data_IF_084754626971
#
_entry.id   IF_084754626971
#
_cell.length_a   1.000
_cell.length_b   1.000
_cell.length_c   1.000
_cell.angle_alpha   90.00
_cell.angle_beta   90.00
_cell.angle_gamma   90.00
#
_symmetry.space_group_name_H-M   'P 1'
#
loop_
_entity.id
_entity.type
_entity.pdbx_description
1 polymer ?
#
# COMPACT_ATOMS: atom_id res chain seq x y z
N UNK A 1 -18.13 8.82 21.34
CA UNK A 1 -17.01 8.39 21.44
C UNK A 1 -15.62 8.96 21.06
N UNK A 2 -14.82 9.74 21.19
CA UNK A 2 -13.38 9.31 20.23
C UNK A 2 -12.75 8.28 20.45
N UNK A 3 -12.50 7.07 19.74
CA UNK A 3 -11.92 6.11 20.01
C UNK A 3 -10.24 6.57 20.19
N UNK A 4 -9.68 6.17 21.23
CA UNK A 4 -8.28 6.62 21.15
C UNK A 4 -7.85 6.29 20.31
N UNK A 5 -6.98 7.04 19.39
CA UNK A 5 -6.30 6.62 17.91
C UNK A 5 -4.77 5.87 18.81
N UNK A 6 -5.05 4.28 18.02
CA UNK A 6 -3.83 3.75 18.63
C UNK A 6 -2.96 3.44 17.34
N UNK A 7 -2.11 4.47 17.62
CA UNK A 7 -1.12 4.35 15.90
C UNK A 7 -0.48 3.19 16.02
N UNK A 8 -1.11 2.03 15.40
CA UNK A 8 -0.49 0.60 15.49
C UNK A 8 0.91 1.01 14.46
N UNK A 9 2.00 0.55 15.37
CA UNK A 9 3.08 0.23 13.96
C UNK A 9 2.91 0.20 13.25
N UNK A 10 4.49 0.60 12.15
CA UNK A 10 4.35 0.06 10.93
C UNK A 10 4.98 -1.51 11.32
N UNK A 11 4.52 -2.66 10.34
CA UNK A 11 5.18 -3.95 10.43
C UNK A 11 5.89 -4.46 8.80
N UNK A 12 7.28 -4.78 9.22
CA UNK A 12 7.65 -5.09 7.93
C UNK A 12 8.30 -6.66 8.67
N UNK A 13 7.99 -7.47 7.64
CA UNK A 13 8.56 -8.44 6.83
C UNK A 13 9.88 -8.91 6.52
N UNK A 14 11.00 -9.26 7.34
CA UNK A 14 12.33 -9.03 6.82
C UNK A 14 13.00 -10.84 7.03
N UNK A 15 13.43 -11.27 5.75
CA UNK A 15 13.89 -12.80 6.36
C UNK A 15 13.25 -13.51 6.96
N UNK A 16 11.93 -13.83 7.04
CA UNK A 16 10.76 -14.92 7.45
C UNK A 16 10.34 -14.29 8.96
N UNK A 17 10.88 -13.41 8.77
CA UNK A 17 10.06 -12.56 10.30
C UNK A 17 9.27 -11.07 10.53
N UNK A 18 8.70 -11.09 11.03
CA UNK A 18 7.65 -9.72 11.10
C UNK A 18 8.38 -8.65 12.37
N UNK A 19 8.68 -7.60 12.21
CA UNK A 19 9.37 -6.17 12.84
C UNK A 19 8.51 -5.51 13.14
N UNK A 20 8.33 -5.06 14.14
CA UNK A 20 7.52 -4.34 14.53
C UNK A 20 8.54 -2.62 14.19
N UNK A 21 8.40 -1.81 13.14
CA UNK A 21 9.54 -0.36 12.93
C UNK A 21 9.04 0.62 13.79
N UNK A 22 9.91 0.98 14.68
CA UNK A 22 9.90 2.59 15.32
C UNK A 22 10.42 3.63 14.56
N UNK A 23 8.74 4.69 14.34
CA UNK A 23 9.44 6.08 14.13
C UNK A 23 10.58 6.70 14.53
N UNK A 24 11.41 7.48 13.15
CA UNK A 24 12.77 7.85 13.77
C UNK A 24 12.17 9.04 15.06
N UNK A 25 13.23 9.04 16.17
CA UNK A 25 13.04 10.00 17.19
C UNK A 25 13.07 11.17 16.39
N UNK A 26 11.76 11.98 16.28
CA UNK A 26 12.33 13.17 15.80
C UNK A 26 13.50 14.43 16.42
N UNK A 27 14.57 14.40 15.46
CA UNK A 27 15.21 15.40 16.45
C UNK A 27 14.60 16.70 15.99
N UNK A 28 14.03 17.60 17.46
CA UNK A 28 14.26 18.51 17.16
C UNK A 28 15.07 19.69 16.86
N UNK A 29 14.98 20.16 16.16
CA UNK A 29 15.73 21.34 15.92
C UNK A 29 15.85 22.41 16.95
N UNK A 30 16.83 22.83 18.04
CA UNK A 30 16.72 23.63 18.94
C UNK A 30 16.34 25.00 17.99
N UNK A 31 15.23 25.43 18.63
CA UNK A 31 14.46 26.76 18.31
C UNK A 31 13.24 26.69 18.26
N UNK A 32 12.03 25.69 18.32
CA UNK A 32 10.71 25.62 18.64
C UNK A 32 10.50 25.22 19.92
N UNK A 33 10.01 25.78 20.66
CA UNK A 33 9.24 25.31 21.81
C UNK A 33 7.70 25.42 21.42
N UNK A 34 7.48 23.88 21.02
CA UNK A 34 5.92 23.95 21.01
C UNK A 34 5.52 22.76 22.42
N UNK A 35 5.20 22.66 23.28
CA UNK A 35 4.75 22.29 24.08
C UNK A 35 4.07 20.73 23.76
N UNK A 36 4.72 19.69 23.34
CA UNK A 36 4.33 18.50 23.49
C UNK A 36 4.12 17.50 24.17
N UNK A 37 3.08 17.93 24.96
CA UNK A 37 3.16 16.45 26.11
C UNK A 37 3.52 15.28 25.93
N UNK A 38 4.87 15.14 26.57
CA UNK A 38 5.05 13.44 26.79
C UNK A 38 4.41 12.32 27.13
N UNK A 39 3.42 11.98 25.82
CA UNK A 39 2.75 10.54 26.18
C UNK A 39 3.84 9.57 25.22
N UNK A 40 5.13 9.29 25.84
CA UNK A 40 5.98 8.39 25.61
C UNK A 40 5.53 7.17 25.89
N UNK A 41 4.56 6.41 25.25
CA UNK A 41 4.06 4.90 25.35
C UNK A 41 5.17 3.99 24.93
N UNK A 42 5.51 3.59 26.49
CA UNK A 42 6.58 2.54 25.92
C UNK A 42 6.16 1.43 25.50
N UNK A 43 5.66 1.71 23.89
CA UNK A 43 5.50 0.00 23.13
C UNK A 43 6.51 -0.73 23.54
N UNK A 44 6.48 -1.65 24.47
CA UNK A 44 7.39 -3.00 24.54
C UNK A 44 7.36 -3.49 23.25
N UNK A 45 9.11 -3.51 22.73
CA UNK A 45 8.98 -3.91 21.44
C UNK A 45 9.72 -5.03 21.32
N UNK A 46 8.98 -6.65 21.63
CA UNK A 46 9.46 -7.28 21.38
C UNK A 46 9.61 -8.06 19.73
N UNK A 47 10.44 -7.40 19.46
CA UNK A 47 11.25 -8.03 18.07
C UNK A 47 11.97 -9.14 18.39
N UNK A 48 11.92 -10.74 18.44
CA UNK A 48 12.56 -11.80 18.58
C UNK A 48 13.79 -11.75 17.66
N UNK A 49 14.74 -10.78 17.66
CA UNK A 49 16.00 -10.50 16.77
C UNK A 49 16.78 -11.92 17.10
N UNK A 50 16.91 -12.76 16.12
CA UNK A 50 17.32 -13.70 16.53
C UNK A 50 19.18 -13.71 16.60
N UNK A 51 19.73 -14.04 17.52
CA UNK A 51 20.75 -14.31 17.80
C UNK A 51 21.64 -15.47 17.95
N UNK A 52 22.66 -15.46 17.17
CA UNK A 52 23.13 -16.76 17.47
C UNK A 52 24.56 -16.31 17.77
N UNK A 53 24.98 -17.72 18.47
CA UNK A 53 26.88 -17.58 19.15
C UNK A 53 27.68 -18.42 17.86
N UNK A 54 28.90 -18.03 17.61
CA UNK A 54 29.53 -18.47 16.33
C UNK A 54 30.66 -18.02 16.65
N UNK A 55 31.93 -19.06 16.89
CA UNK A 55 33.63 -18.32 17.67
C UNK A 55 33.49 -17.10 18.29
N UNK A 56 32.76 -17.87 19.63
CA UNK A 56 32.64 -16.87 20.56
C UNK A 56 32.43 -15.36 20.42
N UNK A 57 31.23 -14.78 19.29
CA UNK A 57 30.50 -13.83 19.37
C UNK A 57 29.21 -14.04 18.93
N UNK A 58 28.52 -13.16 19.75
CA UNK A 58 27.14 -13.27 19.32
C UNK A 58 27.03 -12.02 17.74
N UNK A 59 26.13 -13.17 16.81
CA UNK A 59 25.77 -12.68 15.68
C UNK A 59 24.55 -12.39 15.00
N UNK A 60 23.62 -11.52 14.51
CA UNK A 60 22.21 -11.06 14.10
C UNK A 60 22.66 -10.60 12.92
N UNK A 61 21.68 -11.96 11.66
CA UNK A 61 21.68 -11.49 10.30
C UNK A 61 20.51 -11.14 9.63
N UNK A 62 20.38 -10.23 8.41
CA UNK A 62 19.55 -10.06 8.06
C UNK A 62 19.63 -9.90 6.77
N UNK A 63 18.81 -10.77 5.88
CA UNK A 63 18.64 -10.44 4.26
C UNK A 63 17.66 -9.59 3.89
N UNK A 64 18.10 -9.03 3.39
CA UNK A 64 17.49 -7.92 2.30
C UNK A 64 17.07 -7.82 0.92
N UNK A 65 16.27 -7.43 0.29
CA UNK A 65 16.51 -7.43 -1.11
C UNK A 65 17.48 -5.94 -1.68
N UNK A 66 17.73 -6.04 -2.21
CA UNK A 66 19.16 -5.37 -3.18
C UNK A 66 18.79 -4.02 -3.50
N UNK A 67 17.04 -3.52 -3.83
CA UNK A 67 16.76 -2.37 -3.96
C UNK A 67 17.22 -1.35 -2.71
N UNK A 68 16.63 -1.98 -1.17
CA UNK A 68 16.60 -1.22 0.03
C UNK A 68 18.12 -0.85 0.65
N UNK A 69 19.35 -1.97 0.34
CA UNK A 69 20.28 -1.72 0.27
C UNK A 69 21.61 -0.68 -0.15
N UNK A 70 21.16 0.59 -1.42
CA UNK A 70 21.25 0.67 -2.10
C UNK A 70 20.87 2.51 -1.09
N UNK A 71 19.57 2.40 -1.01
CA UNK A 71 18.63 3.54 0.25
C UNK A 71 18.98 3.40 1.21
N UNK A 72 19.22 2.62 1.59
CA UNK A 72 19.86 2.64 3.32
C UNK A 72 20.37 3.05 3.93
N UNK A 73 22.00 3.54 3.26
CA UNK A 73 22.86 4.39 3.65
C UNK A 73 22.19 5.99 4.01
N UNK A 74 21.36 6.41 3.02
CA UNK A 74 20.90 7.75 3.52
C UNK A 74 20.32 7.33 4.78
N UNK A 75 19.60 6.79 5.52
CA UNK A 75 18.75 6.28 6.59
C UNK A 75 19.80 5.85 8.10
N UNK A 76 20.71 4.89 7.55
CA UNK A 76 21.89 4.55 8.58
C UNK A 76 23.36 4.25 8.07
N UNK A 77 23.72 4.84 9.21
CA UNK A 77 25.44 5.49 9.67
C UNK A 77 25.98 3.88 10.00
N UNK A 78 26.45 2.93 9.77
CA UNK A 78 26.70 1.73 10.01
C UNK A 78 28.13 2.18 10.83
N UNK A 79 28.83 3.37 10.90
CA UNK A 79 29.92 3.46 11.87
C UNK A 79 29.71 4.11 13.40
N UNK A 80 28.46 5.08 13.09
CA UNK A 80 28.18 5.72 14.33
C UNK A 80 27.47 4.62 15.09
N UNK A 81 26.75 3.62 14.39
CA UNK A 81 25.71 2.63 15.21
C UNK A 81 26.62 1.52 15.55
N UNK A 82 27.77 0.88 14.96
CA UNK A 82 28.49 0.14 15.53
C UNK A 82 29.36 0.84 16.45
N UNK A 83 29.85 2.08 16.71
CA UNK A 83 30.50 3.12 17.49
C UNK A 83 29.33 2.99 18.95
N UNK A 84 28.64 3.51 18.76
CA UNK A 84 27.24 3.61 19.63
C UNK A 84 27.18 2.43 20.99
N UNK A 85 27.37 1.19 19.86
CA UNK A 85 26.64 0.25 20.54
C UNK A 85 27.88 -0.87 20.87
N UNK A 86 28.74 -0.65 20.58
CA UNK A 86 30.03 -1.29 20.55
C UNK A 86 29.61 -2.51 20.14
N UNK A 87 29.22 -2.54 18.68
CA UNK A 87 29.22 -3.71 17.63
C UNK A 87 29.91 -3.38 16.62
N UNK A 88 30.09 -4.63 15.45
CA UNK A 88 30.98 -4.78 14.46
C UNK A 88 29.27 -4.40 13.14
N UNK A 89 29.37 -4.01 12.31
CA UNK A 89 28.40 -4.29 11.52
C UNK A 89 28.96 -4.80 10.02
N UNK A 90 28.47 -5.41 9.18
CA UNK A 90 29.10 -5.88 7.95
C UNK A 90 28.26 -5.62 6.86
N UNK A 91 28.07 -4.73 6.47
CA UNK A 91 27.36 -4.34 5.16
C UNK A 91 27.49 -5.05 3.93
N UNK A 92 26.34 -5.30 3.11
CA UNK A 92 26.94 -6.61 2.24
C UNK A 92 27.76 -5.83 0.87
N UNK A 93 28.45 -6.70 0.52
CA UNK A 93 29.36 -6.05 -0.99
C UNK A 93 29.32 -6.92 -1.72
N UNK A 94 29.19 -5.62 -2.96
CA UNK A 94 28.42 -6.02 -4.01
C UNK A 94 29.71 -7.09 -4.73
N UNK A 95 29.46 -8.43 -4.99
CA UNK A 95 30.75 -9.59 -5.47
C UNK A 95 30.22 -9.72 -7.40
N UNK A 96 31.50 -10.03 -7.86
CA UNK A 96 31.13 -9.92 -9.30
C UNK A 96 30.81 -11.63 -9.37
N UNK A 97 30.51 -12.53 -8.01
CA UNK A 97 29.72 -13.66 -7.87
C UNK A 97 28.59 -14.09 -7.61
N UNK A 98 27.96 -12.99 -7.68
CA UNK A 98 26.77 -13.09 -6.76
C UNK A 98 26.94 -11.91 -5.74
N UNK A 99 25.70 -11.42 -5.27
CA UNK A 99 25.40 -10.50 -3.80
C UNK A 99 25.07 -11.19 -2.86
N UNK A 100 25.73 -11.51 -1.65
CA UNK A 100 25.62 -11.42 -0.03
C UNK A 100 24.82 -10.21 -0.13
N UNK A 101 23.25 -10.31 0.22
CA UNK A 101 22.82 -9.03 0.73
C UNK A 101 22.69 -9.03 2.03
N UNK A 102 23.33 -10.09 2.58
CA UNK A 102 23.23 -9.98 4.10
C UNK A 102 23.89 -9.10 4.75
N UNK A 103 23.51 -7.86 5.75
CA UNK A 103 23.52 -7.21 7.23
C UNK A 103 24.07 -8.42 8.49
N UNK A 104 25.07 -7.94 8.63
CA UNK A 104 25.83 -8.99 9.69
C UNK A 104 25.88 -7.97 10.96
N UNK A 105 25.11 -8.16 11.99
CA UNK A 105 25.77 -7.43 13.24
C UNK A 105 26.87 -8.32 14.35
N UNK A 106 27.79 -8.22 14.54
CA UNK A 106 28.55 -8.84 15.76
C UNK A 106 29.16 -7.97 16.86
N UNK A 107 28.55 -8.81 17.94
CA UNK A 107 29.16 -8.14 19.30
C UNK A 107 29.46 -9.16 19.99
N UNK A 108 29.75 -8.64 21.34
CA UNK A 108 29.98 -9.61 22.55
C UNK A 108 28.81 -9.48 23.89
N UNK A 109 27.85 -8.28 23.60
CA UNK A 109 26.42 -8.23 24.36
C UNK A 109 25.88 -8.41 23.64
N UNK A 110 24.17 -8.93 23.71
CA UNK A 110 23.08 -9.37 23.20
C UNK A 110 22.42 -7.53 23.12
N UNK A 111 22.65 -7.14 24.21
CA UNK A 111 21.94 -5.82 24.58
C UNK A 111 22.58 -4.46 23.39
N UNK A 112 23.67 -5.04 22.81
CA UNK A 112 24.29 -4.01 21.84
C UNK A 112 23.82 -4.36 20.56
N UNK A 113 23.51 -5.73 20.00
CA UNK A 113 23.37 -6.46 19.27
C UNK A 113 21.55 -5.77 18.77
N UNK A 114 20.49 -5.92 20.03
CA UNK A 114 19.39 -5.65 20.09
C UNK A 114 19.40 -4.43 19.80
N UNK A 115 20.09 -3.38 20.33
CA UNK A 115 20.44 -2.10 19.91
C UNK A 115 20.25 -1.76 18.60
N UNK A 116 21.72 -2.19 17.93
CA UNK A 116 22.12 -2.07 16.70
C UNK A 116 20.97 -2.38 15.48
N UNK A 117 20.51 -3.20 16.15
CA UNK A 117 19.50 -3.86 15.16
C UNK A 117 18.45 -3.31 15.27
N UNK A 118 17.51 -2.56 16.64
CA UNK A 118 16.81 -2.19 16.31
C UNK A 118 16.81 -0.63 15.45
N UNK A 119 18.22 -0.11 15.52
CA UNK A 119 18.82 1.02 14.33
C UNK A 119 18.59 0.81 13.02
N UNK A 120 18.97 -0.68 12.57
CA UNK A 120 18.96 -0.96 11.24
C UNK A 120 17.86 -0.98 10.75
N UNK A 121 16.49 -1.64 11.88
CA UNK A 121 14.99 -2.01 11.47
C UNK A 121 14.48 -0.44 10.71
N UNK A 122 14.27 -0.08 11.84
CA UNK A 122 14.11 2.11 11.51
C UNK A 122 14.47 2.31 10.68
N UNK A 123 15.88 2.17 9.79
CA UNK A 123 16.17 2.96 9.21
C UNK A 123 15.62 2.01 7.52
N UNK A 124 15.55 0.63 7.42
CA UNK A 124 15.18 -0.18 6.49
C UNK A 124 13.77 0.57 6.47
N UNK A 125 12.90 0.19 7.76
CA UNK A 125 11.14 0.96 7.45
C UNK A 125 10.82 2.43 6.65
N UNK A 126 12.37 3.40 6.94
CA UNK A 126 12.29 4.57 6.76
C UNK A 126 12.62 4.81 4.83
N UNK A 127 13.76 3.67 4.70
CA UNK A 127 13.52 3.09 3.42
C UNK A 127 12.27 2.66 2.72
N UNK A 128 11.62 1.81 3.05
CA UNK A 128 10.21 1.70 2.71
C UNK A 128 9.47 2.32 1.96
N UNK A 129 9.30 3.80 3.21
CA UNK A 129 8.46 4.59 2.97
C UNK A 129 8.77 5.30 1.31
N UNK A 130 9.89 5.50 1.40
CA UNK A 130 10.41 5.95 0.20
C UNK A 130 10.45 5.41 -1.33
N UNK A 131 10.29 4.22 -1.18
CA UNK A 131 10.23 3.33 -2.50
C UNK A 131 8.73 3.31 -2.85
N UNK A 132 8.75 3.40 -4.26
CA UNK A 132 7.16 3.52 -5.21
C UNK A 132 6.48 1.76 -4.37
N UNK A 133 5.27 2.12 -4.78
CA UNK A 133 4.31 0.91 -4.29
C UNK A 133 4.59 -0.10 -5.77
N UNK A 134 4.83 -1.06 -5.11
CA UNK A 134 4.56 -2.55 -6.35
C UNK A 134 3.59 -3.01 -7.23
N UNK A 135 3.37 -3.35 -5.68
CA UNK A 135 2.11 -4.26 -6.27
C UNK A 135 0.60 -3.80 -4.84
N UNK A 136 -0.54 -4.48 -4.99
CA UNK A 136 -1.79 -4.26 -4.59
C UNK A 136 -2.82 -5.15 -4.61
N UNK A 137 -3.52 -5.90 -3.45
CA UNK A 137 -4.17 -6.43 -3.24
C UNK A 137 -6.07 -5.71 -4.11
N UNK A 138 -6.64 -6.21 -4.62
CA UNK A 138 -7.48 -5.63 -5.38
C UNK A 138 -8.92 -6.74 -5.35
N UNK A 139 -10.35 -6.13 -5.78
CA UNK A 139 -11.22 -6.79 -6.32
C UNK A 139 -11.66 -6.80 -7.55
N UNK A 140 -11.66 -6.78 -8.55
CA UNK A 140 -11.73 -6.83 -9.78
C UNK A 140 -13.60 -6.18 -10.10
N UNK A 141 -13.54 -4.83 -10.95
CA UNK A 141 -15.14 -4.35 -10.79
C UNK A 141 -15.22 -4.28 -12.44
N UNK A 142 -15.24 -5.16 -13.41
CA UNK A 142 -15.21 -5.49 -14.62
C UNK A 142 -16.71 -6.43 -15.33
N UNK A 143 -17.55 -6.10 -14.43
CA UNK A 143 -18.99 -6.75 -14.69
C UNK A 143 -19.24 -5.81 -16.23
N UNK A 144 -19.65 -6.14 -17.19
CA UNK A 144 -20.58 -5.57 -18.42
C UNK A 144 -21.12 -4.62 -18.29
N UNK A 145 -22.48 -4.33 -17.33
CA UNK A 145 -22.93 -3.02 -16.82
C UNK A 145 -22.15 -2.06 -16.65
N UNK A 146 -20.77 -2.31 -15.37
CA UNK A 146 -20.35 -0.93 -14.55
C UNK A 146 -19.30 -0.77 -16.43
N UNK A 147 -18.75 -1.41 -16.90
CA UNK A 147 -17.77 -0.70 -18.21
C UNK A 147 -18.59 -0.10 -18.93
N UNK A 148 -20.01 -0.64 -19.33
CA UNK A 148 -21.24 0.37 -20.46
C UNK A 148 -21.52 1.53 -19.69
N UNK A 149 -21.69 1.38 -18.15
CA UNK A 149 -22.35 3.24 -17.81
C UNK A 149 -21.31 3.73 -17.51
N UNK A 150 -19.77 3.15 -17.00
CA UNK A 150 -18.87 3.87 -17.17
C UNK A 150 -18.71 4.69 -18.46
N UNK A 151 -18.47 4.09 -19.49
CA UNK A 151 -18.04 4.31 -20.98
C UNK A 151 -19.12 5.48 -21.18
N UNK A 152 -20.62 5.28 -20.74
CA UNK A 152 -21.46 6.19 -21.15
C UNK A 152 -21.20 7.77 -20.07
N UNK A 153 -20.47 7.47 -19.25
CA UNK A 153 -20.36 8.06 -18.15
C UNK A 153 -19.43 9.45 -18.57
N UNK A 154 -18.49 9.02 -19.29
CA UNK A 154 -17.07 9.27 -19.80
C UNK A 154 -17.58 10.46 -20.77
N UNK A 155 -18.51 10.70 -21.82
CA UNK A 155 -18.78 11.92 -22.51
C UNK A 155 -19.35 12.63 -22.09
N UNK A 156 -20.13 12.53 -20.92
CA UNK A 156 -21.19 13.41 -20.47
C UNK A 156 -20.27 14.95 -19.54
N UNK A 157 -18.96 14.26 -19.39
CA UNK A 157 -17.88 15.13 -18.78
C UNK A 157 -17.18 15.96 -19.38
N UNK A 158 -16.96 15.42 -20.98
CA UNK A 158 -16.15 15.92 -21.93
C UNK A 158 -16.69 16.70 -22.98
N UNK A 159 -17.88 16.68 -23.06
CA UNK A 159 -18.29 17.23 -24.67
C UNK A 159 -20.02 17.35 -24.36
N UNK A 160 -21.10 16.25 -23.18
CA UNK A 160 -22.63 16.50 -23.90
C UNK A 160 -23.33 17.11 -23.12
N UNK A 161 -22.26 17.70 -21.46
CA UNK A 161 -23.60 17.73 -20.43
C UNK A 161 -23.27 18.75 -19.62
N UNK A 162 -22.05 19.08 -19.47
CA UNK A 162 -20.96 19.72 -18.87
C UNK A 162 -20.43 20.46 -19.54
N UNK A 163 -20.37 21.85 -19.81
CA UNK A 163 -19.87 22.61 -20.57
C UNK A 163 -18.31 23.04 -20.28
N UNK A 164 -17.65 22.64 -20.78
CA UNK A 164 -15.90 22.86 -20.82
C UNK A 164 -15.42 22.83 -19.56
N UNK A 165 -15.29 21.69 -18.61
CA UNK A 165 -14.67 21.30 -17.59
C UNK A 165 -13.20 21.39 -18.65
N UNK A 166 -12.31 22.36 -17.78
CA UNK A 166 -10.98 22.76 -18.38
C UNK A 166 -10.05 21.49 -17.71
N UNK A 167 -9.58 20.93 -18.67
CA UNK A 167 -8.00 19.81 -18.47
C UNK A 167 -9.03 18.92 -18.43
N UNK A 168 -10.20 18.65 -19.18
CA UNK A 168 -10.52 17.03 -18.90
C UNK A 168 -10.10 16.23 -20.19
N UNK A 169 -8.86 15.59 -20.15
CA UNK A 169 -8.56 14.88 -21.44
C UNK A 169 -8.91 13.12 -21.17
N UNK A 170 -9.32 12.65 -22.22
CA UNK A 170 -9.49 11.10 -22.23
C UNK A 170 -8.49 10.25 -21.39
N UNK A 171 -7.11 10.71 -21.65
CA UNK A 171 -5.86 10.33 -20.64
C UNK A 171 -6.54 9.73 -19.16
N UNK A 172 -6.76 11.03 -18.66
CA UNK A 172 -7.14 10.66 -17.23
C UNK A 172 -7.81 9.91 -16.36
N UNK A 173 -8.66 9.10 -17.42
CA UNK A 173 -9.84 8.60 -17.18
C UNK A 173 -9.28 6.62 -16.90
N UNK A 174 -9.66 6.40 -15.77
CA UNK A 174 -9.33 4.88 -15.88
C UNK A 174 -9.85 3.84 -17.35
N UNK A 175 -8.75 3.27 -17.36
CA UNK A 175 -9.39 1.88 -18.53
C UNK A 175 -10.50 1.53 -18.08
N UNK A 176 -11.60 1.30 -18.77
CA UNK A 176 -12.56 0.18 -18.04
C UNK A 176 -12.11 -1.06 -17.72
N UNK A 177 -11.23 -1.48 -18.35
CA UNK A 177 -10.63 -2.88 -17.84
C UNK A 177 -10.07 -3.32 -16.94
N UNK A 178 -9.59 -1.30 -16.82
CA UNK A 178 -8.89 -1.39 -15.12
C UNK A 178 -9.50 -0.97 -14.02
N UNK A 179 -10.74 -0.53 -14.12
CA UNK A 179 -11.77 -0.60 -12.80
C UNK A 179 -11.47 -1.93 -11.57
N UNK A 180 -11.59 -1.66 -10.31
CA UNK A 180 -11.11 -2.34 -9.47
C UNK A 180 -10.93 -1.50 -7.62
N UNK A 181 -11.17 -2.02 -6.80
CA UNK A 181 -11.29 -1.36 -5.48
C UNK A 181 -9.92 -1.89 -5.31
N UNK A 182 -9.12 -1.04 -4.28
CA UNK A 182 -7.65 -1.20 -3.81
C UNK A 182 -8.16 -1.70 -2.28
N UNK A 183 -7.65 -2.48 -1.73
CA UNK A 183 -7.66 -3.00 -0.57
C UNK A 183 -6.54 -2.37 -0.27
N UNK A 184 -5.47 -3.27 -0.37
CA UNK A 184 -4.03 -2.64 0.28
C UNK A 184 -2.57 -2.73 -0.69
N UNK A 185 -1.55 -1.86 -0.52
CA UNK A 185 -0.85 -1.94 -1.05
C UNK A 185 0.54 -2.01 -0.63
N UNK A 186 1.65 -2.65 -1.44
CA UNK A 186 2.86 -3.03 -1.22
C UNK A 186 4.28 -2.30 -2.01
N UNK A 187 5.13 -3.19 -1.13
CA UNK A 187 6.53 -2.74 -1.73
C UNK A 187 7.21 -3.99 -1.46
N UNK A 188 6.69 -4.85 -2.71
CA UNK A 188 7.47 -6.57 -2.32
C UNK A 188 8.39 -6.56 -3.81
N UNK A 189 9.56 -6.90 -2.91
CA UNK A 189 11.14 -7.46 -4.03
C UNK A 189 11.34 -8.71 -3.46
N UNK A 190 11.53 -9.42 -4.43
CA UNK A 190 12.18 -11.16 -4.45
C UNK A 190 11.40 -11.88 -3.18
N UNK A 191 12.10 -12.72 -1.80
CA UNK A 191 11.60 -13.40 -1.07
C UNK A 191 9.97 -12.73 -0.44
N UNK A 192 9.48 -11.44 -0.15
CA UNK A 192 8.67 -10.47 0.26
C UNK A 192 7.58 -10.87 -1.18
N UNK A 193 7.83 -10.77 -1.88
CA UNK A 193 6.52 -11.22 -3.21
C UNK A 193 6.13 -12.71 -2.85
N UNK A 194 6.88 -13.56 -2.78
CA UNK A 194 6.79 -15.15 -2.41
C UNK A 194 5.58 -15.14 -1.09
N UNK A 195 6.80 -14.15 -0.18
CA UNK A 195 5.47 -14.24 1.08
C UNK A 195 3.97 -13.74 1.17
N UNK A 196 3.90 -12.77 0.32
CA UNK A 196 3.14 -11.85 -0.26
C UNK A 196 1.64 -13.05 -1.15
N UNK A 197 1.87 -13.69 -1.57
CA UNK A 197 1.87 -14.67 -2.67
C UNK A 197 1.59 -16.09 -1.87
N UNK A 198 2.19 -16.31 -0.81
CA UNK A 198 1.82 -17.36 -0.07
C UNK A 198 0.74 -17.17 0.92
N UNK A 199 0.48 -15.49 1.46
CA UNK A 199 -0.20 -15.33 2.46
C UNK A 199 -1.76 -15.46 1.88
N UNK A 200 -1.65 -14.79 0.54
CA UNK A 200 -3.10 -15.02 -0.31
C UNK A 200 -3.84 -16.40 -0.51
N UNK A 201 -2.81 -17.30 -0.30
CA UNK A 201 -3.46 -18.45 -0.82
C UNK A 201 -4.00 -19.21 0.92
N UNK A 202 -3.53 -18.66 1.66
CA UNK A 202 -3.69 -19.25 3.25
C UNK A 202 -5.01 -18.24 3.46
N UNK A 203 -5.05 -17.21 2.77
CA UNK A 203 -5.93 -16.70 3.04
C UNK A 203 -7.53 -16.95 2.28
N UNK A 204 -7.46 -18.07 1.48
CA UNK A 204 -8.47 -18.46 0.58
C UNK A 204 -9.70 -19.18 1.66
N UNK A 205 -9.10 -19.83 2.22
CA UNK A 205 -10.07 -20.73 3.08
C UNK A 205 -11.07 -19.64 3.97
N UNK A 206 -10.37 -18.61 4.12
CA UNK A 206 -11.02 -17.62 5.55
C UNK A 206 -12.20 -16.66 4.45
N UNK A 207 -11.81 -16.87 3.09
CA UNK A 207 -12.63 -16.39 1.75
C UNK A 207 -13.67 -16.60 1.56
N UNK A 208 -13.72 -17.93 1.69
CA UNK A 208 -14.38 -19.09 0.85
C UNK A 208 -15.41 -19.18 2.05
N UNK A 209 -15.05 -19.29 3.01
CA UNK A 209 -15.55 -19.14 4.30
C UNK A 209 -16.50 -18.26 4.31
N UNK A 210 -16.69 -17.05 3.72
CA UNK A 210 -17.39 -15.41 3.41
C UNK A 210 -18.88 -16.36 2.78
N UNK A 211 -18.50 -16.98 1.74
CA UNK A 211 -19.70 -17.13 0.94
C UNK A 211 -20.29 -18.26 1.16
N UNK A 212 -19.84 -19.32 1.90
CA UNK A 212 -20.34 -20.60 2.64
C UNK A 212 -21.34 -19.74 3.55
N UNK A 213 -20.78 -19.14 4.33
CA UNK A 213 -21.85 -18.27 5.19
C UNK A 213 -22.99 -17.65 4.85
N UNK A 214 -22.87 -16.66 4.12
CA UNK A 214 -23.19 -15.11 3.62
C UNK A 214 -24.27 -15.86 1.67
N UNK A 215 -23.68 -16.88 1.05
CA UNK A 215 -24.02 -16.97 -0.36
C UNK A 215 -23.13 -16.28 -0.94
N UNK A 216 -24.12 -15.95 -2.34
CA UNK A 216 -23.34 -15.27 -3.60
C UNK A 216 -23.34 -13.57 -2.55
N UNK A 217 -22.38 -13.22 -3.24
CA UNK A 217 -22.50 -11.78 -2.83
C UNK A 217 -21.88 -10.48 -4.00
N UNK A 218 -23.17 -9.53 -3.83
CA UNK A 218 -22.64 -8.04 -4.90
C UNK A 218 -22.02 -7.16 -4.02
N UNK A 219 -21.53 -6.60 -5.32
CA UNK A 219 -20.90 -4.82 -5.20
C UNK A 219 -21.77 -3.92 -6.00
N UNK A 220 -22.23 -3.18 -5.41
CA UNK A 220 -22.83 -2.22 -5.94
C UNK A 220 -22.21 -0.54 -6.13
N UNK A 221 -21.96 -0.41 -7.26
CA UNK A 221 -20.88 0.78 -7.50
C UNK A 221 -21.94 2.20 -7.53
N UNK A 222 -22.03 2.84 -6.68
CA UNK A 222 -22.61 3.96 -6.83
C UNK A 222 -22.45 5.33 -6.05
N UNK A 223 -22.73 6.56 -6.53
CA UNK A 223 -22.35 7.51 -5.97
C UNK A 223 -20.86 8.59 -6.48
N UNK A 224 -20.94 9.92 -6.48
CA UNK A 224 -19.35 10.45 -6.74
C UNK A 224 -19.08 10.79 -5.38
N UNK A 225 -17.54 10.77 -5.71
CA UNK A 225 -16.73 11.48 -4.58
C UNK A 225 -15.23 11.71 -4.97
N UNK A 226 -14.10 12.72 -4.24
CA UNK A 226 -13.39 13.54 -4.19
C UNK A 226 -11.72 12.52 -3.16
N UNK A 227 -11.04 12.46 -3.59
CA UNK A 227 -10.17 12.47 -2.62
C UNK A 227 -9.57 13.37 -1.50
N UNK A 228 -9.51 14.77 -2.11
CA UNK A 228 -9.30 15.47 -0.87
C UNK A 228 -10.63 16.48 -1.09
N UNK A 229 -10.24 17.70 -0.39
CA UNK A 229 -11.75 17.99 0.18
C UNK A 229 -11.95 19.45 -0.33
N UNK A 230 -11.02 19.88 -1.79
CA UNK A 230 -11.19 20.84 -2.52
C UNK A 230 -11.52 20.11 -4.31
N UNK A 231 -13.57 20.71 -4.51
CA UNK A 231 -13.80 20.31 -5.73
C UNK A 231 -13.06 21.17 -6.91
N UNK A 232 -12.79 22.49 -6.35
CA UNK A 232 -12.23 23.03 -7.72
C UNK A 232 -10.27 22.73 -7.63
N UNK A 233 -10.22 21.63 -7.26
CA UNK A 233 -8.46 21.08 -7.21
C UNK A 233 -9.06 19.90 -6.97
N UNK A 234 -8.82 19.09 -8.15
CA UNK A 234 -9.19 17.12 -8.26
C UNK A 234 -8.06 16.96 -8.79
N UNK A 235 -7.26 15.61 -8.49
CA UNK A 235 -6.53 14.83 -8.99
C UNK A 235 -7.32 13.97 -9.15
N UNK A 236 -8.11 13.15 -8.44
CA UNK A 236 -8.69 11.77 -8.00
C UNK A 236 -10.29 12.27 -7.58
N UNK A 237 -11.15 11.46 -8.91
CA UNK A 237 -12.70 11.57 -8.95
C UNK A 237 -12.76 9.85 -8.49
N UNK A 238 -13.99 9.30 -8.19
CA UNK A 238 -14.22 7.83 -7.56
C UNK A 238 -15.58 7.77 -7.66
N UNK A 239 -15.92 6.59 -7.65
CA UNK A 239 -17.10 6.26 -7.06
C UNK A 239 -17.04 5.05 -5.61
N UNK A 240 -17.99 5.58 -5.24
CA UNK A 240 -18.19 4.37 -3.73
C UNK A 240 -18.76 3.25 -4.31
N UNK A 241 -18.43 2.05 -3.16
CA UNK A 241 -18.80 0.68 -3.27
C UNK A 241 -19.31 0.72 -1.65
N UNK A 242 -20.68 -0.70 -1.94
CA UNK A 242 -21.24 -1.39 -1.10
C UNK A 242 -21.06 -2.67 -1.11
N UNK A 243 -21.65 -3.86 -0.54
CA UNK A 243 -22.54 -4.72 -0.74
C UNK A 243 -23.94 -4.48 -0.94
N UNK A 244 -24.40 -5.17 -1.60
CA UNK A 244 -26.14 -5.29 -1.48
C UNK A 244 -26.64 -6.89 -1.47
N UNK A 245 -27.08 -6.69 -0.04
CA UNK A 245 -27.36 -8.01 0.56
C UNK A 245 -28.14 -7.54 1.81
N UNK A 246 -29.16 -8.49 1.98
CA UNK A 246 -29.79 -8.53 3.10
C UNK A 246 -29.64 -8.75 4.58
N UNK A 247 -28.89 -9.29 4.67
CA UNK A 247 -28.20 -9.27 6.04
C UNK A 247 -27.04 -8.43 6.27
N UNK A 248 -27.72 -7.37 7.37
CA UNK A 248 -27.08 -6.26 7.95
C UNK A 248 -25.95 -6.45 8.27
N UNK A 249 -25.14 -7.36 8.86
CA UNK A 249 -23.79 -7.87 9.30
C UNK A 249 -22.75 -8.16 8.05
N UNK A 250 -23.40 -8.08 6.76
CA UNK A 250 -22.57 -7.99 5.33
C UNK A 250 -22.27 -7.19 5.22
N UNK A 251 -21.05 -6.25 5.71
CA UNK A 251 -20.57 -5.25 5.44
C UNK A 251 -18.98 -5.29 4.35
N UNK A 252 -19.12 -4.75 3.51
CA UNK A 252 -17.99 -4.76 2.60
C UNK A 252 -16.81 -4.09 3.32
N UNK A 253 -17.01 -2.72 4.31
CA UNK A 253 -15.94 -2.31 4.49
C UNK A 253 -15.60 -3.38 5.10
N UNK A 254 -16.30 -4.12 6.67
CA UNK A 254 -15.57 -4.86 7.02
C UNK A 254 -14.84 -5.65 6.85
N UNK A 255 -15.35 -6.87 5.76
CA UNK A 255 -14.45 -7.47 4.80
C UNK A 255 -12.92 -6.83 4.10
N UNK A 256 -12.92 -5.93 4.10
CA UNK A 256 -12.13 -5.05 3.19
C UNK A 256 -10.85 -4.83 4.16
N UNK A 257 -11.30 -4.42 5.37
CA UNK A 257 -10.95 -3.83 6.83
C UNK A 257 -9.56 -5.23 7.03
N UNK A 258 -10.51 -6.62 7.12
CA UNK A 258 -10.03 -7.54 7.55
C UNK A 258 -8.73 -8.09 6.26
N UNK A 259 -8.96 -8.39 5.86
CA UNK A 259 -7.82 -8.39 4.37
C UNK A 259 -6.77 -7.48 4.46
N UNK A 260 -7.03 -6.19 4.81
CA UNK A 260 -6.20 -5.23 5.12
C UNK A 260 -5.21 -5.64 6.41
N UNK A 261 -6.00 -5.95 6.84
CA UNK A 261 -5.28 -6.39 8.62
C UNK A 261 -4.54 -7.56 8.63
N UNK A 262 -4.81 -8.46 7.61
CA UNK A 262 -4.62 -9.53 7.62
C UNK A 262 -2.81 -9.51 7.16
N UNK A 263 -2.62 -8.95 5.64
CA UNK A 263 -1.76 -8.42 5.18
C UNK A 263 -0.66 -7.33 6.06
N UNK A 264 -1.37 -6.57 7.01
CA UNK A 264 -0.69 -5.66 7.71
C UNK A 264 0.03 -6.63 8.73
N UNK A 265 -0.70 -7.42 9.21
CA UNK A 265 -0.41 -8.38 10.26
C UNK A 265 1.18 -9.60 10.06
N UNK A 266 1.49 -9.65 8.70
CA UNK A 266 2.36 -10.37 7.78
C UNK A 266 3.51 -9.43 7.26
N UNK A 267 3.47 -8.24 7.96
CA UNK A 267 4.55 -7.07 7.56
C UNK A 267 4.29 -6.70 6.03
N UNK A 268 3.93 -6.80 5.42
CA UNK A 268 3.95 -6.72 3.82
C UNK A 268 3.19 -4.93 3.33
N UNK A 269 2.45 -4.62 3.95
CA UNK A 269 1.88 -3.48 4.13
C UNK A 269 3.08 -2.82 4.07
N UNK A 270 2.83 -1.31 2.91
CA UNK A 270 3.49 -0.20 2.69
C UNK A 270 3.29 1.00 3.96
N UNK A 271 2.29 0.83 4.72
CA UNK A 271 1.98 1.81 5.40
C UNK A 271 0.50 1.46 6.13
N UNK A 272 -0.08 1.42 7.32
CA UNK A 272 -0.69 1.33 8.28
C UNK A 272 -2.04 2.28 8.27
N UNK A 273 -3.58 2.03 8.56
CA UNK A 273 -4.28 2.36 7.82
C UNK A 273 -5.10 1.82 9.17
N UNK A 274 -5.76 2.45 9.62
CA UNK A 274 -7.20 2.28 10.08
C UNK A 274 -8.44 1.54 9.74
N UNK A 275 -8.66 1.90 8.71
CA UNK A 275 -9.47 1.59 7.76
C UNK A 275 -9.23 1.92 6.36
N UNK A 276 -8.88 1.12 5.23
CA UNK A 276 -9.66 1.33 3.67
C UNK A 276 -10.56 2.16 3.82
N UNK A 277 -9.80 3.23 2.47
CA UNK A 277 -10.64 4.55 1.64
C UNK A 277 -11.01 3.04 0.58
N UNK A 278 -12.08 3.04 0.45
CA UNK A 278 -12.29 1.85 -0.56
C UNK A 278 -13.45 2.51 -1.49
N UNK A 279 -12.67 2.89 -2.82
CA UNK A 279 -13.00 3.57 -3.93
C UNK A 279 -12.66 2.64 -5.21
N UNK A 280 -13.82 2.59 -6.09
CA UNK A 280 -13.40 2.99 -7.75
C UNK A 280 -12.85 3.96 -8.16
N UNK A 281 -11.84 4.07 -8.64
CA UNK A 281 -10.98 5.28 -9.27
C UNK A 281 -11.48 5.52 -10.77
N UNK A 282 -12.25 6.89 -10.91
CA UNK A 282 -13.02 7.24 -12.32
C UNK A 282 -11.87 7.55 -13.46
N UNK A 283 -11.44 8.86 -12.45
CA UNK A 283 -10.26 10.28 -12.88
C UNK A 283 -9.40 9.97 -11.82
N UNK A 284 -7.82 10.05 -12.82
CA UNK A 284 -6.69 10.12 -12.05
C UNK A 284 -5.84 11.39 -12.70
N UNK A 285 -5.69 12.75 -12.46
CA UNK A 285 -4.52 13.54 -13.34
C UNK A 285 -3.57 12.78 -13.36
N UNK A 286 -3.08 11.95 -12.52
CA UNK A 286 -1.14 11.57 -12.52
C UNK A 286 -1.13 11.24 -14.34
N UNK A 287 -2.10 10.31 -14.60
CA UNK A 287 -2.14 9.39 -15.91
C UNK A 287 -1.70 10.61 -16.83
N UNK A 288 -2.62 12.15 -17.17
CA UNK A 288 -2.27 13.01 -17.74
C UNK A 288 -0.83 12.67 -18.47
N UNK A 289 -1.07 13.00 -19.54
CA UNK A 289 0.60 13.04 -21.02
C UNK A 289 0.82 13.92 -20.58
N UNK A 290 2.41 13.92 -20.27
CA UNK A 290 3.17 15.14 -19.99
C UNK A 290 3.58 15.56 -21.59
N UNK A 291 3.41 16.60 -21.58
CA UNK A 291 3.80 17.56 -22.71
C UNK A 291 5.02 17.40 -23.25
N UNK A 292 5.04 16.63 -23.98
CA UNK A 292 6.69 16.39 -24.81
C UNK A 292 7.29 17.68 -25.59
N UNK A 293 6.72 18.21 -25.45
CA UNK A 293 7.19 19.81 -26.21
C UNK A 293 7.97 20.20 -24.98
N UNK A 294 7.89 20.14 -23.69
CA UNK A 294 8.68 21.00 -22.33
C UNK A 294 9.82 19.63 -22.02
N UNK A 295 11.38 20.06 -22.21
CA UNK A 295 12.05 18.93 -22.16
C UNK A 295 11.94 18.85 -20.78
N UNK A 296 11.11 19.05 -20.07
CA UNK A 296 10.85 19.06 -18.02
C UNK A 296 10.54 17.51 -18.17
N UNK A 297 10.90 16.22 -17.30
CA UNK A 297 11.02 15.11 -17.01
C UNK A 297 9.74 15.29 -16.08
N UNK A 298 8.65 14.14 -16.80
CA UNK A 298 7.21 13.84 -16.21
C UNK A 298 7.09 14.20 -14.31
N UNK A 299 8.16 13.87 -13.86
CA UNK A 299 8.35 13.20 -12.11
C UNK A 299 8.42 15.12 -11.59
N UNK A 300 8.89 16.14 -12.40
CA UNK A 300 9.20 17.37 -12.36
C UNK A 300 8.14 18.32 -12.12
N UNK A 301 7.03 18.02 -13.14
CA UNK A 301 5.76 18.48 -14.16
C UNK A 301 5.00 19.24 -12.62
N UNK A 302 4.54 20.07 -12.58
CA UNK A 302 3.62 20.71 -11.28
C UNK A 302 2.22 19.31 -12.13
N UNK A 303 1.30 18.45 -10.87
CA UNK A 303 -0.29 18.16 -11.68
C UNK A 303 -1.19 19.25 -11.60
N UNK A 304 -1.61 18.92 -12.50
CA UNK A 304 -2.67 19.82 -13.46
C UNK A 304 -4.07 19.16 -13.02
N UNK A 305 -5.03 19.80 -12.05
CA UNK A 305 -6.14 19.65 -11.42
C UNK A 305 -7.43 19.49 -12.32
N UNK A 306 -8.41 19.60 -12.09
CA UNK A 306 -9.67 19.63 -12.45
C UNK A 306 -10.36 20.01 -11.54
N UNK A 307 -11.75 21.27 -12.13
CA UNK A 307 -12.56 21.34 -11.16
C UNK A 307 -13.74 20.30 -11.36
N UNK A 308 -14.16 19.58 -10.25
CA UNK A 308 -15.16 18.66 -10.50
C UNK A 308 -16.24 19.01 -9.44
N UNK A 309 -16.70 20.75 -9.33
CA UNK A 309 -17.70 21.36 -8.45
C UNK A 309 -19.00 20.87 -9.34
N UNK A 310 -19.06 21.00 -10.47
CA UNK A 310 -20.63 20.83 -11.39
C UNK A 310 -20.86 19.34 -11.85
N UNK A 311 -19.44 18.78 -11.45
CA UNK A 311 -19.47 16.94 -11.62
C UNK A 311 -20.33 16.29 -10.61
N UNK A 312 -20.01 17.02 -9.25
CA UNK A 312 -20.51 15.89 -7.77
C UNK A 312 -21.91 16.92 -7.53
N UNK A 313 -21.95 18.27 -7.67
CA UNK A 313 -23.81 18.63 -7.81
C UNK A 313 -24.49 17.90 -8.93
N UNK A 314 -24.18 17.50 -10.32
CA UNK A 314 -24.96 16.53 -11.26
C UNK A 314 -24.94 14.97 -10.57
N UNK A 315 -24.16 14.27 -10.53
CA UNK A 315 -23.64 13.24 -10.92
C UNK A 315 -23.15 12.12 -9.89
N UNK A 316 -23.91 13.19 -8.72
CA UNK A 316 -23.54 13.28 -7.25
C UNK A 316 -23.86 11.42 -6.89
N UNK A 317 -24.58 11.02 -7.51
CA UNK A 317 -25.65 9.72 -7.18
C UNK A 317 -25.85 8.79 -7.74
N UNK A 318 -24.68 9.05 -9.20
CA UNK A 318 -24.75 8.08 -10.41
C UNK A 318 -24.46 6.78 -10.09
N UNK A 319 -25.19 5.80 -10.69
CA UNK A 319 -24.96 4.49 -10.50
C UNK A 319 -24.19 3.72 -11.49
N UNK A 320 -23.33 3.21 -11.50
CA UNK A 320 -22.27 2.33 -12.02
C UNK A 320 -23.12 1.00 -12.60
N UNK A 321 -23.70 0.30 -11.65
CA UNK A 321 -23.98 -0.45 -11.31
C UNK A 321 -23.48 -2.10 -10.47
N UNK A 322 -23.79 -3.10 -11.12
CA UNK A 322 -23.38 -4.62 -9.85
C UNK A 322 -22.22 -5.58 -10.44
N UNK A 323 -21.29 -5.57 -9.60
CA UNK A 323 -20.62 -6.71 -9.83
C UNK A 323 -20.33 -7.95 -9.01
N UNK A 324 -20.17 -9.09 -9.32
CA UNK A 324 -20.34 -10.69 -8.30
C UNK A 324 -18.79 -10.41 -7.65
N UNK A 325 -18.70 -10.25 -6.50
CA UNK A 325 -17.69 -10.53 -5.81
C UNK A 325 -17.24 -11.98 -5.74
N UNK A 326 -16.28 -12.24 -6.02
CA UNK A 326 -15.51 -14.03 -6.50
C UNK A 326 -14.18 -14.11 -6.30
N UNK A 327 -13.81 -12.64 -6.58
CA UNK A 327 -12.26 -13.07 -6.44
C UNK A 327 -11.67 -12.25 -5.87
N UNK A 328 -10.21 -12.32 -5.20
CA UNK A 328 -8.92 -10.92 -4.58
C UNK A 328 -7.74 -11.47 -5.84
N UNK A 329 -6.81 -10.38 -6.08
CA UNK A 329 -6.02 -10.20 -6.60
C UNK A 329 -4.85 -9.85 -6.34
N UNK A 330 -3.45 -10.23 -6.19
CA UNK A 330 -2.54 -9.83 -6.06
C UNK A 330 -1.59 -9.69 -7.20
N UNK A 331 -1.99 -8.31 -7.69
CA UNK A 331 -1.44 -7.47 -9.22
C UNK A 331 -0.25 -6.45 -9.08
N UNK A 332 0.41 -6.61 -9.80
CA UNK A 332 1.41 -5.94 -10.41
C UNK A 332 0.80 -4.49 -10.90
N UNK A 333 1.63 -3.20 -10.16
CA UNK A 333 1.40 -2.27 -10.21
C UNK A 333 2.28 -1.89 -12.02
N UNK A 334 1.27 -1.44 -13.09
CA UNK A 334 2.58 -0.79 -14.18
C UNK A 334 2.13 -2.14 -15.34
N UNK A 335 2.07 -3.61 -15.06
CA UNK A 335 2.11 -4.61 -15.68
C UNK A 335 0.75 -4.45 -16.01
N UNK A 336 0.26 -5.33 -17.33
CA UNK A 336 -0.81 -5.77 -18.12
C UNK A 336 -0.91 -7.17 -17.87
N UNK A 337 -2.06 -7.39 -17.87
CA UNK A 337 -2.24 -9.36 -18.10
C UNK A 337 -2.81 -9.00 -19.72
N UNK A 338 -3.12 -10.39 -19.76
CA UNK A 338 -3.59 -10.66 -21.17
C UNK A 338 -4.92 -10.49 -21.39
N UNK A 339 -6.04 -10.97 -20.07
CA UNK A 339 -7.33 -9.70 -20.32
C UNK A 339 -7.61 -8.35 -20.44
N UNK A 340 -6.15 -7.40 -20.44
CA UNK A 340 -6.11 -6.10 -20.62
C UNK A 340 -6.25 -5.56 -18.75
N UNK A 341 -6.94 -6.25 -17.63
CA UNK A 341 -6.29 -6.14 -16.60
C UNK A 341 -5.15 -5.99 -16.04
N UNK A 342 -4.59 -5.67 -14.61
CA UNK A 342 -3.48 -5.80 -14.17
C UNK A 342 -2.71 -7.04 -14.04
N UNK A 343 -1.76 -7.59 -14.29
CA UNK A 343 -0.93 -8.67 -14.58
C UNK A 343 -0.47 -9.61 -13.16
N UNK A 344 -1.98 -9.64 -13.16
CA UNK A 344 -1.75 -11.17 -11.58
C UNK A 344 -0.87 -11.73 -11.46
N UNK A 345 -0.14 -11.83 -10.03
CA UNK A 345 1.02 -12.91 -9.95
C UNK A 345 0.37 -13.50 -8.66
N UNK A 346 -0.89 -13.61 -8.26
CA UNK A 346 -1.47 -14.64 -7.76
C UNK A 346 -3.28 -14.36 -7.29
N UNK A 347 -4.06 -15.09 -7.40
CA UNK A 347 -5.50 -14.76 -7.93
C UNK A 347 -6.27 -15.91 -6.81
N UNK A 348 -7.04 -15.83 -5.66
CA UNK A 348 -8.17 -16.42 -5.04
C UNK A 348 -9.24 -15.92 -5.33
N UNK A 349 -9.99 -17.10 -5.96
CA UNK A 349 -11.71 -17.35 -6.20
C UNK A 349 -12.31 -18.07 -5.61
N UNK A 350 -13.44 -17.65 -5.63
CA UNK A 350 -14.82 -18.36 -5.05
C UNK A 350 -15.43 -19.02 -6.13
N UNK A 351 -15.13 -20.64 -6.07
CA UNK A 351 -15.43 -21.02 -7.40
C UNK A 351 -16.74 -22.18 -6.57
N UNK A 352 -17.84 -21.60 -6.78
CA UNK A 352 -18.65 -22.02 -6.01
C UNK A 352 -19.23 -23.24 -6.88
N UNK A 353 -18.76 -24.85 -6.69
CA UNK A 353 -19.24 -25.98 -7.54
C UNK A 353 -20.59 -25.70 -7.54
#
# INVERSE_FOLDING_TARGET
MLKNIKNKPLRMWIDGKVYNITPPKVKVKKGQAKTLTDTSTEVEMNNEIQIIKENDKLRARFHLPQLYNKKLHDHFNEKEVAQKTQTRILMPKYTKRGTKNDIIIEGQSEDGIKEAANELVSAIGQTRKQILATHFISIPLLSTEIQENFNKFKPRLTVLEIEGIENMEECIFISPLKLHLTLTVFCLFEEELHEATKALQEYKEKFVSLFKKYGSLKIKVEGINIMNNNPKKVDVLYANAKITHDDEEVDLQKIVDDVSEYFYERGLCKENKDSVKLHMTLINTRYRNSDQSTNIKKRFQRRIHIDATQILEKYKDFEFGCCDFNSLHLSEMGSVGEDGFYKSVSTIKNVMQ
#
